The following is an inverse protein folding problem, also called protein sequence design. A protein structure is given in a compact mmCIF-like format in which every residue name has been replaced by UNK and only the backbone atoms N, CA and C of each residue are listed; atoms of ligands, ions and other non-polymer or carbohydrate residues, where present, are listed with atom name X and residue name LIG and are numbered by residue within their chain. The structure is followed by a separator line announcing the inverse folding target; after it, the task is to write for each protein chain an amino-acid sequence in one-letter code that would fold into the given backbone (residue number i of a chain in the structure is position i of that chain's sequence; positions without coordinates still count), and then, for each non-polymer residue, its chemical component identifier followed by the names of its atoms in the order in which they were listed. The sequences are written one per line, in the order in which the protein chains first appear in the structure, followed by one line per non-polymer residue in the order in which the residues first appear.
data_IF_969201615832
#
_entry.id   IF_969201615832
#
_cell.length_a   1.000
_cell.length_b   1.000
_cell.length_c   1.000
_cell.angle_alpha   90.00
_cell.angle_beta   90.00
_cell.angle_gamma   90.00
#
_symmetry.space_group_name_H-M   'P 1'
#
loop_
_entity.id
_entity.type
_entity.pdbx_description
1 polymer ?
#
# COMPACT_ATOMS: atom_id res chain seq x y z
N UNK A 1 -3.24 -18.27 5.64
CA UNK A 1 -4.17 -16.74 6.24
C UNK A 1 -3.42 -16.76 7.83
N UNK A 2 -2.76 -15.22 7.81
CA UNK A 2 -1.70 -15.27 9.33
C UNK A 2 -3.34 -14.59 9.74
N UNK A 3 -3.15 -15.23 11.25
CA UNK A 3 -4.09 -14.99 12.28
C UNK A 3 -4.31 -13.47 12.89
N UNK A 4 -4.92 -12.34 12.83
CA UNK A 4 -5.09 -11.43 13.01
C UNK A 4 -4.44 -11.10 14.23
N UNK A 5 -5.55 -11.96 15.24
CA UNK A 5 -5.09 -11.84 16.87
C UNK A 5 -3.81 -12.29 17.01
N UNK A 6 -3.25 -13.25 16.84
CA UNK A 6 -1.92 -13.53 16.49
C UNK A 6 -1.19 -12.42 16.32
N UNK A 7 -1.01 -12.14 15.13
CA UNK A 7 -0.33 -10.84 14.90
C UNK A 7 -0.30 -9.39 15.45
N UNK A 8 -1.58 -9.45 15.80
CA UNK A 8 -1.34 -8.48 16.98
C UNK A 8 -1.01 -8.33 18.23
N UNK A 9 -0.94 -9.69 18.53
CA UNK A 9 -0.17 -10.21 19.72
C UNK A 9 0.81 -10.19 19.65
N UNK A 10 1.69 -10.22 18.66
CA UNK A 10 3.27 -10.08 18.27
C UNK A 10 3.73 -9.00 18.07
N UNK A 11 3.17 -8.45 17.04
CA UNK A 11 3.79 -6.63 17.37
C UNK A 11 3.46 -6.02 18.85
N UNK A 12 2.45 -6.43 19.65
CA UNK A 12 2.21 -5.26 20.74
C UNK A 12 3.32 -6.25 21.97
N UNK A 13 3.50 -7.55 21.70
CA UNK A 13 4.78 -7.89 22.49
C UNK A 13 6.09 -7.29 22.09
N UNK A 14 6.42 -7.26 21.10
CA UNK A 14 7.79 -6.91 20.26
C UNK A 14 7.62 -5.13 20.53
N UNK A 15 6.62 -4.48 20.50
CA UNK A 15 6.71 -2.74 21.10
C UNK A 15 6.52 -3.20 22.71
N UNK A 16 6.31 -3.99 23.46
CA UNK A 16 6.73 -4.10 25.08
C UNK A 16 7.97 -4.58 25.05
N UNK A 17 9.11 -5.70 24.48
CA UNK A 17 9.94 -5.55 24.39
C UNK A 17 10.83 -4.60 24.10
N UNK A 18 10.96 -3.86 23.05
CA UNK A 18 11.44 -3.06 22.96
C UNK A 18 11.75 -1.90 23.40
N UNK A 19 10.65 -1.51 24.47
CA UNK A 19 10.47 -0.09 25.32
C UNK A 19 10.88 -0.85 26.26
N UNK A 20 11.23 -2.24 26.88
CA UNK A 20 11.85 -2.68 28.48
C UNK A 20 13.39 -2.45 27.94
N UNK A 21 13.89 -2.77 26.48
CA UNK A 21 15.36 -3.05 26.11
C UNK A 21 15.60 -1.78 26.09
N UNK A 22 14.77 -0.36 25.56
CA UNK A 22 15.05 1.38 25.70
C UNK A 22 15.10 1.20 27.37
N UNK A 23 14.42 0.97 28.19
CA UNK A 23 14.82 1.10 29.59
C UNK A 23 15.33 0.54 30.51
N UNK A 24 16.32 -0.41 29.61
CA UNK A 24 17.62 -1.57 30.44
C UNK A 24 17.94 -0.56 31.26
N UNK A 25 18.66 -0.68 32.28
CA UNK A 25 19.17 -0.25 33.14
C UNK A 25 20.08 -1.64 34.11
N UNK A 26 21.41 -1.75 34.11
CA UNK A 26 22.14 -2.87 34.56
C UNK A 26 23.51 -2.14 35.35
N UNK A 27 23.27 -2.42 36.57
CA UNK A 27 24.43 -1.65 37.12
C UNK A 27 25.36 -2.55 37.53
N UNK A 28 25.87 -3.83 37.01
CA UNK A 28 26.86 -4.45 36.87
C UNK A 28 27.06 -4.61 35.17
N UNK A 29 26.64 -4.21 34.42
CA UNK A 29 27.33 -3.80 33.21
C UNK A 29 28.15 -2.39 32.46
N UNK A 30 29.36 -2.37 32.30
CA UNK A 30 29.55 -1.21 31.53
C UNK A 30 28.54 -0.84 30.63
N UNK A 31 28.72 0.65 30.31
CA UNK A 31 28.08 1.49 29.29
C UNK A 31 27.90 0.42 27.78
N UNK A 32 29.19 -0.13 27.17
CA UNK A 32 29.17 -0.83 25.83
C UNK A 32 28.70 -2.20 26.14
N UNK A 33 28.46 -2.51 27.93
CA UNK A 33 28.47 -4.25 27.59
C UNK A 33 26.69 -4.13 28.00
N UNK A 34 26.13 -2.63 28.33
CA UNK A 34 24.32 -2.72 28.64
C UNK A 34 24.06 -2.36 26.73
N UNK A 35 24.65 -1.71 26.21
CA UNK A 35 24.73 -1.57 24.63
C UNK A 35 25.17 -2.81 23.64
N UNK A 36 25.33 -3.75 24.25
CA UNK A 36 25.74 -5.02 23.19
C UNK A 36 24.78 -5.97 23.72
N UNK A 37 23.87 -5.77 24.82
CA UNK A 37 22.72 -6.76 25.48
C UNK A 37 21.17 -6.30 24.63
N UNK A 38 20.97 -4.76 24.88
CA UNK A 38 20.32 -4.09 23.90
C UNK A 38 20.23 -4.18 22.49
N UNK A 39 21.31 -4.59 22.09
CA UNK A 39 22.00 -4.57 20.84
C UNK A 39 21.09 -6.16 20.17
N UNK A 40 21.63 -7.68 21.19
CA UNK A 40 21.26 -8.52 21.40
C UNK A 40 19.51 -8.55 21.52
N UNK A 41 19.42 -7.58 22.28
CA UNK A 41 17.70 -7.78 22.77
C UNK A 41 16.91 -7.80 21.46
N UNK A 42 17.16 -6.34 20.30
CA UNK A 42 16.66 -5.66 19.15
C UNK A 42 16.51 -6.56 18.24
N UNK A 43 17.97 -7.34 18.00
CA UNK A 43 18.00 -8.08 17.40
C UNK A 43 17.00 -9.63 17.12
N UNK A 44 17.03 -10.41 18.43
CA UNK A 44 16.13 -11.18 19.11
C UNK A 44 14.58 -10.82 18.36
N UNK A 45 14.50 -9.27 18.84
CA UNK A 45 12.77 -9.00 18.51
C UNK A 45 12.19 -8.49 16.72
N UNK A 46 13.75 -8.40 16.34
CA UNK A 46 13.83 -8.17 14.36
C UNK A 46 13.81 -9.41 14.06
N UNK A 47 14.43 -10.36 14.64
CA UNK A 47 14.35 -11.60 13.57
C UNK A 47 12.92 -13.12 14.07
N UNK A 48 11.90 -12.20 15.44
CA UNK A 48 10.47 -12.90 15.07
C UNK A 48 10.18 -12.18 14.48
N UNK A 49 10.07 -10.86 14.20
CA UNK A 49 8.81 -9.90 13.60
C UNK A 49 9.42 -10.66 12.07
N UNK A 50 10.59 -10.70 11.74
CA UNK A 50 11.12 -10.86 10.26
C UNK A 50 10.19 -12.02 9.86
N UNK A 51 10.55 -13.27 11.10
CA UNK A 51 10.15 -14.66 10.62
C UNK A 51 8.58 -14.83 10.43
N UNK A 52 7.84 -13.55 11.03
CA UNK A 52 6.82 -13.96 10.70
C UNK A 52 5.86 -13.37 9.81
N UNK A 53 6.87 -12.22 8.79
CA UNK A 53 6.23 -11.33 7.62
C UNK A 53 5.12 -12.94 6.87
N UNK A 54 4.23 -11.96 6.80
CA UNK A 54 3.30 -12.57 5.38
C UNK A 54 4.40 -12.91 4.12
N UNK A 55 4.38 -14.21 3.54
CA UNK A 55 4.77 -14.62 2.24
C UNK A 55 4.32 -13.40 1.19
N UNK A 56 5.32 -12.81 0.43
CA UNK A 56 5.38 -11.39 -0.66
C UNK A 56 4.04 -11.42 -1.44
N UNK A 57 3.20 -10.85 -1.07
CA UNK A 57 1.79 -10.84 -2.00
C UNK A 57 2.07 -10.89 -3.81
N UNK A 58 1.79 -11.55 -4.45
CA UNK A 58 1.92 -11.50 -6.06
C UNK A 58 1.28 -10.46 -6.02
N UNK A 59 1.94 -9.26 -7.03
CA UNK A 59 1.04 -8.34 -7.73
C UNK A 59 0.85 -9.08 -8.93
N UNK A 60 -0.41 -9.28 -9.03
CA UNK A 60 -1.22 -9.83 -10.33
C UNK A 60 -1.06 -8.56 -11.37
N UNK A 61 -0.66 -8.92 -12.88
CA UNK A 61 0.01 -8.15 -13.78
C UNK A 61 -1.37 -7.79 -14.41
N UNK A 62 -1.46 -6.29 -14.58
CA UNK A 62 -2.90 -5.60 -14.83
C UNK A 62 -2.56 -5.50 -17.24
N UNK A 63 -1.46 -5.63 -17.19
CA UNK A 63 -1.35 -5.33 -18.53
C UNK A 63 -1.79 -5.88 -19.77
N UNK A 64 -1.97 -7.52 -19.40
CA UNK A 64 -2.71 -7.97 -20.23
C UNK A 64 -4.28 -7.66 -20.29
N UNK A 65 -4.69 -7.65 -19.60
CA UNK A 65 -6.46 -6.77 -19.52
C UNK A 65 -6.61 -5.78 -20.72
N UNK A 66 -5.39 -4.72 -19.92
CA UNK A 66 -5.58 -3.48 -20.85
C UNK A 66 -4.75 -3.81 -22.50
N UNK A 67 -4.07 -4.47 -22.64
CA UNK A 67 -3.46 -4.58 -23.73
C UNK A 67 -4.61 -5.36 -24.78
N UNK A 68 -5.67 -6.07 -23.99
CA UNK A 68 -6.99 -6.74 -24.30
C UNK A 68 -7.99 -5.55 -24.88
N UNK A 69 -7.55 -4.37 -24.79
CA UNK A 69 -8.66 -3.23 -25.15
C UNK A 69 -7.98 -2.85 -26.72
N UNK A 70 -6.58 -2.96 -26.86
CA UNK A 70 -6.12 -2.51 -27.91
C UNK A 70 -7.26 -2.90 -29.31
N UNK A 71 -7.20 -2.13 -30.48
CA UNK A 71 -8.30 -2.50 -31.19
C UNK A 71 -7.28 -3.45 -32.38
N UNK A 72 -8.11 -4.12 -32.94
CA UNK A 72 -7.10 -5.61 -33.44
C UNK A 72 -7.32 -5.73 -34.90
N UNK A 73 -8.53 -4.86 -35.36
CA UNK A 73 -8.83 -4.78 -36.78
C UNK A 73 -9.42 -3.35 -37.41
N UNK A 74 -9.24 -3.10 -38.41
CA UNK A 74 -9.97 -1.90 -39.14
C UNK A 74 -11.69 -1.59 -38.14
N UNK A 75 -12.38 -2.68 -38.24
CA UNK A 75 -13.42 -2.21 -37.90
C UNK A 75 -13.48 -1.72 -36.28
N UNK A 76 -13.15 -2.49 -35.64
CA UNK A 76 -12.85 -2.10 -34.20
C UNK A 76 -11.83 -0.26 -34.06
N UNK A 77 -11.11 -0.18 -35.07
CA UNK A 77 -10.57 1.33 -34.78
C UNK A 77 -11.70 1.73 -35.01
N UNK A 78 -12.13 1.37 -36.08
CA UNK A 78 -13.81 2.51 -36.65
C UNK A 78 -14.67 2.49 -35.33
N UNK A 79 -14.68 1.74 -34.75
CA UNK A 79 -15.97 1.92 -33.56
C UNK A 79 -15.16 2.72 -32.49
N UNK A 80 -13.86 2.62 -32.12
CA UNK A 80 -12.80 3.38 -31.38
C UNK A 80 -13.32 4.47 -31.41
N UNK A 81 -12.79 4.75 -32.87
CA UNK A 81 -12.76 6.43 -33.01
C UNK A 81 -14.00 7.00 -33.28
N UNK A 82 -15.48 6.14 -33.31
CA UNK A 82 -16.65 7.11 -33.27
C UNK A 82 -17.07 7.00 -31.72
N UNK A 83 -16.87 6.08 -30.60
CA UNK A 83 -16.71 6.13 -29.06
C UNK A 83 -16.23 7.47 -29.10
N UNK A 84 -14.45 7.69 -28.88
CA UNK A 84 -14.02 9.15 -29.09
C UNK A 84 -14.73 10.00 -29.70
N UNK A 85 -15.10 10.22 -30.81
CA UNK A 85 -16.10 10.97 -30.91
C UNK A 85 -17.12 11.39 -30.29
N UNK A 86 -18.11 10.41 -29.39
CA UNK A 86 -18.77 10.78 -28.50
C UNK A 86 -18.46 11.48 -27.60
N UNK A 87 -17.04 10.69 -26.72
CA UNK A 87 -16.57 11.34 -25.40
C UNK A 87 -16.03 12.77 -25.87
N UNK A 88 -15.77 13.07 -27.15
CA UNK A 88 -15.28 14.49 -27.23
C UNK A 88 -16.73 15.65 -27.19
N UNK A 89 -17.48 15.09 -27.73
CA UNK A 89 -18.90 15.92 -27.91
C UNK A 89 -19.22 16.15 -26.54
N UNK A 90 -18.93 14.82 -25.50
CA UNK A 90 -19.47 15.28 -23.94
C UNK A 90 -18.22 16.37 -22.94
N UNK A 91 -17.28 16.00 -23.59
CA UNK A 91 -16.37 17.36 -23.24
C UNK A 91 -16.57 18.59 -23.87
N UNK A 92 -16.86 18.87 -25.06
CA UNK A 92 -17.74 19.86 -25.31
C UNK A 92 -18.85 20.66 -25.03
N UNK A 93 -19.44 19.36 -24.70
CA UNK A 93 -20.90 19.67 -23.80
C UNK A 93 -20.54 20.25 -21.91
N UNK A 94 -19.47 20.20 -21.85
CA UNK A 94 -19.17 20.71 -20.25
C UNK A 94 -19.26 19.89 -19.33
N UNK A 95 -19.37 18.63 -19.82
CA UNK A 95 -19.11 17.16 -18.86
C UNK A 95 -17.64 16.82 -18.87
N UNK A 96 -17.49 16.75 -17.60
CA UNK A 96 -16.23 15.85 -16.66
C UNK A 96 -15.57 14.76 -17.28
N UNK A 97 -13.94 14.56 -17.81
CA UNK A 97 -13.77 12.85 -17.88
C UNK A 97 -14.00 11.39 -16.57
N UNK A 98 -13.60 12.26 -15.82
CA UNK A 98 -14.23 11.17 -14.48
C UNK A 98 -15.61 10.99 -14.44
N UNK A 99 -16.32 11.72 -14.88
CA UNK A 99 -18.05 11.15 -14.72
C UNK A 99 -18.36 10.52 -16.28
N UNK A 100 -18.12 11.11 -17.41
CA UNK A 100 -17.57 10.04 -18.37
C UNK A 100 -16.98 8.94 -18.29
N UNK A 101 -16.40 8.52 -17.87
CA UNK A 101 -15.47 7.47 -17.33
C UNK A 101 -16.43 6.26 -16.56
N UNK A 102 -17.02 7.05 -15.79
CA UNK A 102 -17.59 6.53 -14.80
C UNK A 102 -18.88 5.88 -15.37
N UNK A 103 -19.72 6.57 -16.11
CA UNK A 103 -20.70 5.81 -17.53
C UNK A 103 -20.42 4.72 -18.56
N UNK A 104 -19.15 4.95 -18.90
CA UNK A 104 -18.30 4.23 -20.18
C UNK A 104 -18.85 2.76 -19.87
N UNK A 105 -18.50 2.16 -21.19
CA UNK A 105 -18.59 0.72 -21.27
C UNK A 105 -17.29 0.09 -21.76
N UNK A 106 -16.90 -1.06 -21.65
CA UNK A 106 -15.70 -1.83 -22.35
C UNK A 106 -15.17 -0.41 -23.52
N UNK A 107 -15.92 -0.44 -24.50
CA UNK A 107 -15.45 0.20 -26.15
C UNK A 107 -15.22 1.23 -25.58
N UNK A 108 -15.62 2.10 -24.99
CA UNK A 108 -15.65 4.03 -25.04
C UNK A 108 -14.77 3.88 -24.07
N UNK A 109 -14.62 3.20 -22.72
CA UNK A 109 -13.20 3.14 -22.13
C UNK A 109 -11.72 2.63 -22.64
N UNK A 110 -11.59 1.74 -23.76
CA UNK A 110 -10.86 1.35 -24.72
C UNK A 110 -10.07 2.78 -25.63
N UNK A 111 -11.57 3.57 -26.35
CA UNK A 111 -11.07 4.79 -26.53
C UNK A 111 -10.78 5.75 -25.83
N UNK A 112 -11.13 5.39 -24.95
CA UNK A 112 -10.49 6.96 -23.77
C UNK A 112 -8.93 6.63 -23.43
N UNK A 113 -8.29 5.38 -23.25
CA UNK A 113 -6.90 4.61 -23.14
C UNK A 113 -6.11 5.15 -24.88
N UNK A 114 -6.68 4.83 -25.64
CA UNK A 114 -6.64 4.90 -26.98
C UNK A 114 -5.65 6.43 -26.99
N UNK A 115 -6.48 7.51 -26.99
CA UNK A 115 -6.43 8.82 -27.27
C UNK A 115 -5.21 9.48 -25.96
N UNK A 116 -5.69 8.97 -24.95
CA UNK A 116 -4.86 9.28 -23.83
C UNK A 116 -3.63 10.41 -23.79
N UNK A 117 -2.48 9.93 -24.70
CA UNK A 117 -1.59 10.85 -24.97
C UNK A 117 -1.84 11.88 -25.41
N UNK A 118 -2.72 11.89 -26.41
CA UNK A 118 -3.35 12.89 -27.50
C UNK A 118 -4.36 13.88 -27.10
N UNK A 119 -5.00 13.63 -25.51
CA UNK A 119 -5.87 15.02 -25.36
C UNK A 119 -5.54 16.19 -24.81
N UNK A 120 -6.11 17.35 -25.24
CA UNK A 120 -5.77 18.42 -24.74
C UNK A 120 -5.83 18.86 -22.95
N UNK A 121 -6.85 17.93 -21.70
CA UNK A 121 -6.52 17.91 -20.54
C UNK A 121 -5.40 17.42 -20.41
N UNK A 122 -4.32 16.33 -21.05
CA UNK A 122 -3.37 16.11 -20.37
C UNK A 122 -2.21 16.61 -20.97
N UNK A 123 -2.27 17.15 -22.50
CA UNK A 123 -0.97 18.18 -22.76
C UNK A 123 -1.08 19.65 -22.36
N UNK A 124 -2.44 20.12 -22.47
CA UNK A 124 -2.32 21.43 -21.43
C UNK A 124 -2.06 21.68 -20.06
N UNK A 125 -1.90 20.42 -19.06
CA UNK A 125 -1.70 20.40 -17.61
C UNK A 125 -0.17 20.37 -17.55
N UNK A 126 0.31 20.56 -17.00
CA UNK A 126 1.86 21.32 -16.07
C UNK A 126 2.26 19.69 -15.77
N UNK A 127 1.36 18.51 -15.29
CA UNK A 127 2.10 17.71 -14.63
C UNK A 127 1.46 16.32 -15.49
N UNK A 128 1.45 16.42 -16.87
CA UNK A 128 0.70 15.37 -18.03
C UNK A 128 0.90 14.06 -17.56
N UNK A 129 1.96 13.48 -16.67
CA UNK A 129 2.11 12.32 -16.25
C UNK A 129 1.38 11.90 -14.76
N UNK A 130 0.98 12.65 -14.47
CA UNK A 130 -0.37 12.67 -13.19
C UNK A 130 -1.35 12.23 -13.51
N UNK A 131 -2.08 13.27 -15.07
CA UNK A 131 -2.73 13.17 -15.29
C UNK A 131 -3.26 11.91 -16.25
N UNK A 132 -2.48 11.15 -16.71
CA UNK A 132 -1.99 10.05 -17.12
C UNK A 132 -2.18 9.14 -16.15
N UNK A 133 -1.84 9.06 -14.80
CA UNK A 133 -1.51 7.88 -13.93
C UNK A 133 -3.53 7.92 -13.47
N UNK A 134 -3.74 9.21 -12.72
CA UNK A 134 -4.97 9.51 -12.70
C UNK A 134 -6.13 8.93 -13.45
N UNK A 135 -6.13 9.21 -14.58
CA UNK A 135 -7.08 8.86 -15.61
C UNK A 135 -7.42 7.61 -15.83
N UNK A 136 -5.70 6.67 -15.52
CA UNK A 136 -5.78 5.06 -15.89
C UNK A 136 -6.01 4.25 -14.72
N UNK A 137 -5.66 4.99 -13.82
CA UNK A 137 -6.78 4.31 -12.81
C UNK A 137 -8.22 4.50 -12.49
N UNK A 138 -8.74 5.64 -12.54
CA UNK A 138 -10.20 6.05 -13.37
C UNK A 138 -10.68 4.49 -13.58
N UNK A 139 -10.11 4.46 -15.25
CA UNK A 139 -10.76 3.73 -16.38
C UNK A 139 -10.34 2.08 -15.69
N UNK A 140 -9.30 1.75 -14.69
CA UNK A 140 -9.30 0.50 -14.12
C UNK A 140 -10.36 0.02 -13.18
N UNK A 141 -10.54 1.13 -12.24
CA UNK A 141 -11.60 1.07 -11.19
C UNK A 141 -12.77 0.59 -12.06
N UNK A 142 -13.08 1.56 -13.29
CA UNK A 142 -14.77 1.04 -14.02
C UNK A 142 -14.53 0.02 -14.70
N UNK A 143 -12.91 -0.43 -15.58
CA UNK A 143 -12.73 -2.05 -15.86
C UNK A 143 -13.32 -2.89 -14.81
N UNK A 144 -12.86 -3.10 -13.97
CA UNK A 144 -13.35 -3.36 -12.29
C UNK A 144 -14.74 -3.97 -12.53
N UNK A 145 -15.59 -2.94 -12.87
CA UNK A 145 -17.43 -3.21 -12.70
C UNK A 145 -17.58 -3.64 -13.89
N UNK A 146 -16.85 -3.95 -15.19
CA UNK A 146 -17.62 -3.91 -16.62
C UNK A 146 -16.54 -5.21 -17.05
N UNK A 147 -15.51 -5.06 -16.76
CA UNK A 147 -15.03 -6.41 -17.56
C UNK A 147 -14.52 -7.67 -16.95
N UNK A 148 -15.45 -8.61 -17.08
CA UNK A 148 -14.50 -9.75 -16.04
C UNK A 148 -13.31 -10.24 -15.90
N UNK A 149 -12.64 -9.97 -16.64
CA UNK A 149 -10.85 -10.46 -16.89
C UNK A 149 -10.49 -9.10 -15.82
N UNK A 150 -10.94 -7.96 -15.52
CA UNK A 150 -10.71 -6.45 -14.63
C UNK A 150 -11.05 -6.93 -13.45
N UNK A 151 -12.10 -7.57 -13.10
CA UNK A 151 -12.59 -8.20 -11.79
C UNK A 151 -11.83 -9.29 -10.86
N UNK A 152 -11.11 -10.24 -12.04
CA UNK A 152 -10.63 -11.30 -11.49
C UNK A 152 -9.16 -11.26 -10.99
N UNK A 153 -8.84 -10.29 -11.69
CA UNK A 153 -7.85 -9.36 -11.13
C UNK A 153 -7.56 -8.46 -9.93
N UNK A 154 -8.38 -7.75 -9.82
CA UNK A 154 -8.88 -6.45 -8.88
C UNK A 154 -9.71 -7.83 -7.52
N UNK A 155 -9.95 -8.81 -7.40
CA UNK A 155 -10.07 -10.17 -6.96
C UNK A 155 -8.82 -10.68 -5.57
N UNK A 156 -7.94 -10.78 -6.67
CA UNK A 156 -6.66 -11.11 -6.67
C UNK A 156 -5.91 -10.03 -5.72
N UNK A 157 -5.90 -8.99 -6.41
CA UNK A 157 -5.11 -7.78 -5.49
C UNK A 157 -5.93 -7.93 -3.90
N UNK A 158 -7.35 -7.62 -3.82
CA UNK A 158 -8.32 -7.75 -2.89
C UNK A 158 -7.98 -8.69 -1.56
N UNK A 159 -7.47 -9.81 -2.18
CA UNK A 159 -7.30 -10.81 -1.62
C UNK A 159 -5.51 -10.91 -1.19
N UNK A 160 -4.92 -10.22 -1.45
CA UNK A 160 -3.45 -9.39 -0.93
C UNK A 160 -3.36 -8.26 -0.29
N UNK A 161 -4.52 -7.83 -0.11
CA UNK A 161 -4.58 -6.43 0.60
C UNK A 161 -4.25 -6.45 2.15
N UNK A 162 -4.70 -7.58 2.53
CA UNK A 162 -4.30 -8.02 4.21
C UNK A 162 -2.98 -8.38 4.69
N UNK A 163 -2.60 -9.08 3.44
CA UNK A 163 -0.85 -9.42 3.66
C UNK A 163 0.20 -8.32 3.46
N UNK A 164 -0.54 -7.64 2.47
CA UNK A 164 0.13 -5.91 2.25
C UNK A 164 0.46 -5.07 3.57
N UNK A 165 -0.85 -5.30 4.18
CA UNK A 165 -0.30 -4.20 5.25
C UNK A 165 0.09 -4.76 6.60
N UNK A 166 -0.41 -6.61 6.60
CA UNK A 166 0.23 -6.52 8.16
C UNK A 166 2.11 -6.67 7.55
N UNK A 167 2.24 -7.26 6.47
CA UNK A 167 3.73 -7.25 6.11
C UNK A 167 4.09 -5.03 6.03
N UNK A 168 3.84 -4.27 5.94
CA UNK A 168 4.10 -3.59 5.73
C UNK A 168 4.10 -2.59 7.27
N UNK A 169 3.39 -3.51 8.31
CA UNK A 169 3.14 -3.41 9.32
C UNK A 169 4.77 -3.87 10.62
N UNK A 170 4.81 -4.96 9.90
CA UNK A 170 5.65 -5.57 10.76
C UNK A 170 7.61 -5.13 9.95
N UNK A 171 7.41 -4.88 9.04
CA UNK A 171 8.89 -4.74 7.93
C UNK A 171 8.97 -3.08 8.74
N UNK A 172 7.85 -1.97 8.85
CA UNK A 172 8.17 -0.85 9.66
C UNK A 172 8.68 -1.25 11.01
N UNK A 173 8.05 -1.96 11.96
CA UNK A 173 8.70 -2.04 13.47
C UNK A 173 9.74 -2.97 13.11
N UNK A 174 10.04 -3.97 12.31
CA UNK A 174 11.39 -4.27 12.48
C UNK A 174 12.57 -3.41 12.04
N UNK A 175 11.79 -2.72 11.42
CA UNK A 175 13.35 -1.37 11.22
C UNK A 175 13.92 -0.91 11.83
N UNK A 176 12.05 0.34 12.55
CA UNK A 176 12.45 1.42 13.53
C UNK A 176 11.65 1.56 14.68
N UNK A 177 11.51 0.47 14.57
CA UNK A 177 11.15 -0.10 16.34
C UNK A 177 9.71 0.22 16.53
N UNK A 178 9.10 1.22 15.45
CA UNK A 178 7.55 1.99 15.33
C UNK A 178 6.65 1.44 14.45
N UNK A 179 5.32 1.14 14.56
CA UNK A 179 4.56 1.21 13.77
C UNK A 179 4.48 2.31 12.62
N UNK A 180 4.49 2.06 11.85
CA UNK A 180 4.63 3.11 10.39
C UNK A 180 3.51 3.70 9.98
N UNK A 181 3.01 4.67 9.80
CA UNK A 181 1.73 5.60 9.45
C UNK A 181 1.26 4.95 7.90
N UNK A 182 2.15 4.55 7.15
CA UNK A 182 1.35 3.86 5.87
C UNK A 182 0.50 2.82 5.96
N UNK A 183 1.68 1.70 6.40
CA UNK A 183 1.23 0.29 7.50
C UNK A 183 -0.25 0.43 7.88
N UNK A 184 -0.54 1.69 8.90
CA UNK A 184 -1.93 1.95 9.75
C UNK A 184 -3.11 2.42 8.46
N UNK A 185 -2.52 3.30 7.39
CA UNK A 185 -3.52 3.39 6.76
C UNK A 185 -3.76 2.23 5.67
N UNK A 186 -2.74 1.09 5.24
CA UNK A 186 -3.35 0.67 4.26
C UNK A 186 -4.21 -0.73 5.16
N UNK A 187 -3.91 -0.70 6.45
CA UNK A 187 -4.92 -1.75 7.79
C UNK A 187 -5.86 -1.28 7.63
N UNK A 188 -6.10 -0.07 7.57
CA UNK A 188 -7.59 0.46 8.40
C UNK A 188 -8.37 0.40 6.91
N UNK A 189 -8.05 0.49 6.01
CA UNK A 189 -8.43 0.65 3.97
C UNK A 189 -9.34 -1.28 4.01
N UNK A 190 -8.17 -1.76 4.89
CA UNK A 190 -9.12 -3.71 4.30
C UNK A 190 -9.71 -4.14 5.92
N UNK A 191 -9.21 -3.94 7.26
CA UNK A 191 -9.82 -4.76 8.78
C UNK A 191 -9.57 -3.07 9.49
N UNK A 192 -10.32 -1.74 9.35
CA UNK A 192 -10.47 -1.07 10.34
C UNK A 192 -10.83 -1.72 11.83
N UNK A 193 -11.22 -2.71 12.13
CA UNK A 193 -11.55 -3.62 13.87
C UNK A 193 -10.32 -3.78 14.15
N UNK A 194 -9.66 -4.29 12.95
CA UNK A 194 -7.81 -5.35 13.15
C UNK A 194 -7.13 -3.34 14.02
N UNK A 195 -7.17 -2.58 13.24
CA UNK A 195 -6.54 -1.41 13.22
C UNK A 195 -6.54 -0.81 14.84
N UNK A 196 -7.93 -1.10 15.04
CA UNK A 196 -8.62 -0.33 16.04
C UNK A 196 -7.76 -0.87 17.71
N UNK A 197 -8.02 -2.77 17.54
CA UNK A 197 -7.26 -3.25 18.33
C UNK A 197 -6.11 -3.41 18.60
N UNK A 198 -5.32 -2.86 16.98
CA UNK A 198 -3.68 -3.01 17.67
C UNK A 198 -3.59 -1.56 18.06
N UNK A 199 -4.04 -0.42 17.54
CA UNK A 199 -3.58 0.95 18.09
C UNK A 199 -4.08 0.74 19.52
N UNK A 200 -5.66 0.04 20.42
CA UNK A 200 -5.26 -0.03 21.64
C UNK A 200 -4.41 -0.97 22.50
N UNK A 201 -4.16 -2.17 21.65
CA UNK A 201 -3.21 -2.70 22.15
C UNK A 201 -1.56 -2.25 22.13
N UNK A 202 -1.40 -1.14 21.46
CA UNK A 202 -0.15 -0.64 21.55
C UNK A 202 0.15 0.53 22.35
N UNK A 203 -0.78 1.15 22.58
CA UNK A 203 -0.76 2.11 23.44
C UNK A 203 -0.39 1.64 25.10
N UNK A 204 -1.20 0.07 25.08
CA UNK A 204 -0.87 -0.21 26.66
C UNK A 204 0.50 -0.84 26.42
N UNK A 205 0.89 -1.43 25.07
CA UNK A 205 2.52 -2.08 25.20
C UNK A 205 3.26 -0.97 25.03
N UNK A 206 3.66 0.15 24.49
CA UNK A 206 4.51 1.14 24.74
C UNK A 206 3.55 2.66 24.71
N UNK A 207 3.38 3.04 25.94
CA UNK A 207 2.57 4.49 25.85
C UNK A 207 2.90 5.67 25.51
N UNK A 208 2.52 6.65 25.06
CA UNK A 208 2.92 7.82 24.36
C UNK A 208 4.14 8.53 24.53
N UNK A 209 4.39 8.75 25.77
CA UNK A 209 5.59 9.83 26.28
C UNK A 209 6.82 8.96 26.12
N UNK A 210 6.89 7.87 26.40
CA UNK A 210 7.75 6.82 26.08
C UNK A 210 8.49 6.34 24.71
N UNK A 211 7.29 6.24 23.29
CA UNK A 211 7.01 6.17 22.35
C UNK A 211 8.71 6.56 21.68
N UNK A 212 9.12 7.80 21.99
CA UNK A 212 10.28 8.49 21.33
C UNK A 212 11.29 7.82 22.06
N UNK A 213 11.37 7.38 22.72
CA UNK A 213 12.86 6.40 23.10
C UNK A 213 12.91 4.97 22.08
N UNK A 214 12.22 4.11 22.32
CA UNK A 214 12.18 3.15 20.95
C UNK A 214 13.07 3.29 19.90
N UNK A 215 12.69 4.56 18.67
CA UNK A 215 13.29 5.12 17.64
C UNK A 215 14.49 5.23 17.82
N UNK A 216 15.09 6.41 19.11
CA UNK A 216 16.21 6.51 19.41
C UNK A 216 16.94 5.00 19.77
N UNK A 217 17.08 4.66 20.66
CA UNK A 217 17.36 3.40 20.92
C UNK A 217 17.83 2.41 19.58
N UNK A 218 16.64 2.34 18.99
CA UNK A 218 17.10 1.58 17.52
C UNK A 218 18.30 2.50 16.79
N UNK A 219 17.70 3.68 16.41
CA UNK A 219 18.85 4.37 15.74
C UNK A 219 19.65 4.73 16.01
N UNK A 220 20.10 4.66 17.67
CA UNK A 220 21.73 4.77 18.19
C UNK A 220 22.45 3.54 18.20
N UNK A 221 21.81 2.50 17.92
CA UNK A 221 21.93 0.99 18.06
C UNK A 221 23.18 0.99 16.46
N UNK A 222 22.44 1.46 15.50
CA UNK A 222 22.88 1.18 13.78
C UNK A 222 24.01 2.70 13.80
N UNK A 223 23.97 3.44 14.64
CA UNK A 223 24.92 4.67 14.34
C UNK A 223 26.33 3.91 14.67
N UNK A 224 26.65 3.00 15.84
CA UNK A 224 27.65 2.47 16.52
C UNK A 224 27.60 1.27 15.73
N UNK A 225 29.04 1.53 14.97
CA UNK A 225 29.80 0.21 14.45
C UNK A 225 30.12 -0.86 15.38
N UNK A 226 30.35 -2.34 15.14
CA UNK A 226 29.98 -3.09 15.86
C UNK A 226 31.72 -2.80 16.49
#
# INVERSE_FOLDING_TARGET
MTDTASTITLITTARRDLLAAALLQDQHLTPEGLRARQRRDVDVIRARLTAALPAEPTTPDRQPVLDALAPKDADMIALQAHQWSKVRALLDAGRDLPSIIQDADRLRLAAILDHLGTMPEVLEDSRPEEVVEFIQGAVWDRLVQVDPAAERIAAIERTNQPAIAWRAILEGLAATGEVRFEGRVLLHQVDPEALALLDEGDALAAPAPESGVIPRLVESLESVPA
#
